data_IF_900923913916
#
_entry.id   IF_900923913916
#
_cell.length_a   1.000
_cell.length_b   1.000
_cell.length_c   1.000
_cell.angle_alpha   90.00
_cell.angle_beta   90.00
_cell.angle_gamma   90.00
#
_symmetry.space_group_name_H-M   'P 1'
#
loop_
_entity.id
_entity.type
_entity.pdbx_description
1 polymer ?
#
# COMPACT_ATOMS: atom_id res chain seq x y z
N UNK A 1 -13.90 -16.18 22.27
CA UNK A 1 -15.52 -15.42 22.66
C UNK A 1 -14.94 -14.42 23.70
N UNK A 2 -15.05 -13.00 23.33
CA UNK A 2 -15.54 -11.85 24.60
C UNK A 2 -16.61 -11.54 24.73
N UNK A 3 -17.16 -12.27 25.76
CA UNK A 3 -18.73 -12.26 26.49
C UNK A 3 -19.46 -11.28 26.10
N UNK A 4 -19.16 -10.00 25.07
CA UNK A 4 -20.14 -8.77 25.59
C UNK A 4 -20.22 -8.34 24.00
N UNK A 5 -19.87 -9.36 22.94
CA UNK A 5 -20.11 -9.11 21.61
C UNK A 5 -19.19 -8.19 20.59
N UNK A 6 -18.28 -7.40 21.48
CA UNK A 6 -17.10 -6.48 21.03
C UNK A 6 -16.24 -7.05 20.36
N UNK A 7 -16.14 -6.96 18.90
CA UNK A 7 -14.96 -7.27 18.27
C UNK A 7 -13.77 -6.03 18.24
N UNK A 8 -12.51 -6.28 18.70
CA UNK A 8 -11.62 -5.74 18.35
C UNK A 8 -10.74 -5.40 17.04
N UNK A 9 -10.69 -6.61 16.38
CA UNK A 9 -9.61 -6.35 15.19
C UNK A 9 -10.66 -6.48 13.85
N UNK A 10 -10.65 -5.78 13.01
CA UNK A 10 -11.21 -6.00 11.92
C UNK A 10 -10.27 -5.92 10.40
N UNK A 11 -10.16 -5.95 9.38
CA UNK A 11 -10.32 -5.97 8.08
C UNK A 11 -11.52 -5.25 7.00
N UNK A 12 -10.96 -4.54 5.97
CA UNK A 12 -11.94 -4.14 5.06
C UNK A 12 -11.50 -3.86 3.72
N UNK A 13 -11.84 -4.34 2.91
CA UNK A 13 -11.16 -3.93 1.68
C UNK A 13 -11.89 -3.45 0.38
N UNK A 14 -11.76 -2.24 -0.74
CA UNK A 14 -12.60 -2.00 -1.65
C UNK A 14 -11.56 -2.67 -2.84
N UNK A 15 -11.88 -3.52 -4.02
CA UNK A 15 -11.61 -4.54 -4.69
C UNK A 15 -11.34 -3.56 -6.29
N UNK A 16 -10.17 -3.50 -6.75
CA UNK A 16 -10.43 -3.24 -8.43
C UNK A 16 -10.03 -4.48 -8.78
N UNK A 17 -10.61 -5.02 -9.75
CA UNK A 17 -10.55 -6.47 -9.98
C UNK A 17 -9.46 -6.50 -11.06
N UNK A 18 -8.23 -7.29 -11.16
CA UNK A 18 -6.99 -8.02 -12.21
C UNK A 18 -7.34 -9.07 -11.97
N UNK A 19 -7.51 -10.30 -11.81
CA UNK A 19 -7.64 -11.45 -11.62
C UNK A 19 -9.19 -11.93 -11.28
N UNK A 20 -10.01 -12.70 -11.91
CA UNK A 20 -11.37 -13.15 -11.89
C UNK A 20 -12.63 -11.93 -11.72
N UNK A 21 -13.33 -12.02 -12.47
CA UNK A 21 -14.72 -10.86 -12.93
C UNK A 21 -15.40 -10.23 -11.23
N UNK A 22 -15.61 -8.95 -11.26
CA UNK A 22 -15.88 -8.51 -10.21
C UNK A 22 -17.47 -9.37 -9.82
N UNK A 23 -17.37 -10.21 -8.53
CA UNK A 23 -18.32 -10.75 -8.11
C UNK A 23 -18.46 -10.71 -6.39
N UNK A 24 -18.90 -11.46 -6.01
CA UNK A 24 -19.48 -11.80 -4.24
C UNK A 24 -17.99 -12.50 -3.79
N UNK A 25 -17.98 -13.64 -4.65
CA UNK A 25 -16.89 -14.65 -4.46
C UNK A 25 -15.55 -14.32 -4.78
N UNK A 26 -15.25 -13.48 -5.66
CA UNK A 26 -13.85 -12.59 -5.49
C UNK A 26 -13.77 -11.24 -4.94
N UNK A 27 -15.07 -11.18 -4.07
CA UNK A 27 -14.44 -10.26 -2.75
C UNK A 27 -13.96 -10.52 -2.06
N UNK A 28 -13.30 -9.32 -1.64
CA UNK A 28 -12.08 -9.54 -0.22
C UNK A 28 -12.96 -8.96 1.26
N UNK A 29 -13.01 -9.63 2.31
CA UNK A 29 -11.67 -10.76 2.87
C UNK A 29 -11.84 -12.69 1.67
N UNK A 30 -10.73 -12.69 2.07
CA UNK A 30 -10.80 -14.42 1.72
C UNK A 30 -10.34 -15.11 2.81
N UNK A 31 -10.51 -15.80 2.97
CA UNK A 31 -10.50 -17.31 3.99
C UNK A 31 -9.97 -18.27 3.85
N UNK A 32 -9.09 -18.81 4.95
CA UNK A 32 -8.60 -20.03 4.95
C UNK A 32 -9.52 -21.32 4.41
N UNK A 33 -9.68 -22.48 4.54
CA UNK A 33 -10.38 -23.61 4.35
C UNK A 33 -11.04 -23.99 5.30
N UNK A 34 -10.62 -23.79 6.57
CA UNK A 34 -11.37 -23.42 8.13
C UNK A 34 -11.79 -22.54 8.70
N UNK A 35 -12.02 -21.40 7.58
CA UNK A 35 -12.42 -20.36 7.90
C UNK A 35 -11.97 -19.34 9.16
N UNK A 36 -10.13 -19.83 9.49
CA UNK A 36 -9.74 -19.26 10.81
C UNK A 36 -8.94 -18.49 10.16
N UNK A 37 -8.83 -18.29 8.91
CA UNK A 37 -7.92 -16.79 8.93
C UNK A 37 -8.48 -16.02 7.67
N UNK A 38 -8.19 -14.86 7.99
CA UNK A 38 -9.06 -14.11 6.96
C UNK A 38 -8.14 -12.68 6.42
N UNK A 39 -7.95 -12.73 5.19
CA UNK A 39 -7.10 -11.44 4.76
C UNK A 39 -7.64 -10.64 3.29
N UNK A 40 -7.15 -9.55 3.25
CA UNK A 40 -7.51 -8.68 1.95
C UNK A 40 -6.18 -8.40 2.05
N UNK A 41 -6.26 -8.34 0.41
CA UNK A 41 -4.90 -7.56 -0.32
C UNK A 41 -5.33 -6.69 -1.85
N UNK A 42 -3.94 -5.90 -1.72
CA UNK A 42 -3.61 -5.31 -2.99
C UNK A 42 -2.84 -6.05 -3.72
N UNK A 43 -2.46 -5.64 -4.85
CA UNK A 43 -1.44 -6.21 -5.67
C UNK A 43 -1.58 -7.35 -6.57
N UNK A 44 -1.19 -8.25 -7.14
CA UNK A 44 -0.75 -9.51 -8.07
C UNK A 44 0.44 -10.63 -7.05
N UNK A 45 -0.23 -11.71 -6.35
CA UNK A 45 0.66 -13.19 -6.60
C UNK A 45 0.64 -13.37 -7.76
N UNK A 46 1.86 -13.18 -8.52
CA UNK A 46 2.41 -13.76 -9.85
C UNK A 46 2.70 -15.46 -10.14
N UNK A 47 3.19 -15.63 -8.68
CA UNK A 47 3.23 -17.52 -8.77
C UNK A 47 1.93 -17.96 -8.16
N UNK A 48 0.64 -17.39 -7.97
CA UNK A 48 -0.46 -17.81 -7.67
C UNK A 48 -0.73 -19.28 -8.45
N UNK A 49 -0.45 -19.55 -9.71
CA UNK A 49 -1.30 -20.56 -10.46
C UNK A 49 -0.55 -21.90 -9.80
N UNK A 50 1.04 -21.92 -9.91
CA UNK A 50 1.94 -22.47 -8.99
C UNK A 50 1.89 -23.43 -7.75
N UNK A 51 1.63 -22.22 -6.82
CA UNK A 51 0.79 -22.19 -5.82
C UNK A 51 -0.55 -22.88 -5.13
N UNK A 52 -1.42 -22.89 -6.04
CA UNK A 52 -2.76 -23.06 -6.13
C UNK A 52 -2.45 -24.71 -6.22
N UNK A 53 -1.99 -24.85 -7.80
CA UNK A 53 -2.05 -26.18 -7.83
C UNK A 53 -1.46 -27.50 -6.71
N UNK A 54 -0.17 -26.72 -6.12
CA UNK A 54 0.40 -27.62 -5.13
C UNK A 54 -0.26 -27.40 -3.95
N UNK A 55 -1.24 -26.61 -3.40
CA UNK A 55 -2.27 -26.44 -2.34
C UNK A 55 -3.45 -27.50 -2.50
N UNK A 56 -3.81 -27.69 -4.03
CA UNK A 56 -4.73 -28.77 -4.12
C UNK A 56 -4.15 -29.74 -4.38
N UNK A 57 -3.24 -30.46 -4.85
CA UNK A 57 -2.47 -31.82 -4.48
C UNK A 57 -2.07 -31.93 -3.27
N UNK A 58 -2.37 -31.29 -2.04
CA UNK A 58 -2.75 -31.14 -0.29
C UNK A 58 -4.04 -31.30 0.01
N UNK A 59 -5.37 -31.23 -1.10
CA UNK A 59 -6.38 -31.44 -0.82
C UNK A 59 -6.86 -30.11 -0.52
N UNK A 60 -6.60 -28.61 -0.51
CA UNK A 60 -7.09 -27.35 -0.61
C UNK A 60 -8.17 -27.43 -1.48
N UNK A 61 -9.27 -26.82 -1.08
CA UNK A 61 -10.40 -26.54 -2.03
C UNK A 61 -10.14 -24.44 -2.18
N UNK A 62 -10.40 -24.31 -3.62
CA UNK A 62 -10.42 -22.87 -4.11
C UNK A 62 -11.62 -22.67 -4.17
N UNK A 63 -12.77 -21.35 -3.97
CA UNK A 63 -14.04 -21.10 -4.11
C UNK A 63 -13.64 -19.76 -5.14
N UNK A 64 -12.59 -19.05 -5.30
CA UNK A 64 -12.11 -17.92 -5.96
C UNK A 64 -11.34 -18.43 -7.33
N UNK A 65 -11.62 -17.11 -8.26
CA UNK A 65 -10.85 -17.09 -9.02
C UNK A 65 -9.66 -16.08 -9.23
N UNK A 66 -9.54 -15.63 -7.66
CA UNK A 66 -8.61 -14.59 -7.58
C UNK A 66 -6.97 -14.95 -7.36
N UNK A 67 -5.87 -14.64 -7.29
CA UNK A 67 -4.52 -14.93 -7.04
C UNK A 67 -4.42 -14.94 -5.76
N UNK A 68 -5.13 -13.75 -5.03
CA UNK A 68 -5.38 -13.61 -3.49
C UNK A 68 -5.72 -14.77 -2.76
N UNK A 69 -6.32 -15.65 -2.96
CA UNK A 69 -7.12 -16.44 -2.07
C UNK A 69 -5.77 -17.44 -2.26
N UNK A 70 -4.94 -17.60 -2.55
CA UNK A 70 -3.51 -18.59 -2.16
C UNK A 70 -3.48 -18.16 -0.57
N UNK A 71 -3.12 -16.83 -0.40
CA UNK A 71 -2.66 -15.96 0.64
C UNK A 71 -3.26 -16.92 1.76
N UNK A 72 -4.35 -16.94 2.10
CA UNK A 72 -4.65 -17.54 3.87
C UNK A 72 -4.77 -18.99 3.53
N UNK A 73 -4.35 -20.14 2.48
CA UNK A 73 -4.72 -20.90 2.25
C UNK A 73 -3.33 -21.76 3.26
N UNK A 74 -2.06 -20.34 2.26
CA UNK A 74 -0.68 -21.01 2.58
C UNK A 74 -0.42 -20.74 4.27
N UNK A 75 -0.83 -19.33 4.68
CA UNK A 75 -1.05 -19.22 5.78
C UNK A 75 -1.77 -20.83 6.92
N UNK A 76 -2.80 -20.54 6.65
CA UNK A 76 -3.02 -22.49 7.29
C UNK A 76 -2.76 -23.86 7.16
N UNK A 77 -1.43 -23.98 5.93
CA UNK A 77 -0.93 -24.54 5.65
C UNK A 77 0.49 -24.73 6.47
N UNK A 78 1.02 -23.54 6.53
CA UNK A 78 1.90 -23.02 7.77
C UNK A 78 2.00 -23.64 9.02
N UNK A 79 0.58 -22.85 9.42
CA UNK A 79 0.17 -22.78 10.74
C UNK A 79 -0.50 -23.77 11.32
N UNK A 80 -0.66 -25.06 10.92
CA UNK A 80 -1.19 -26.27 11.01
C UNK A 80 0.11 -26.63 11.66
N UNK A 81 1.15 -27.01 11.40
CA UNK A 81 2.59 -27.24 11.69
C UNK A 81 3.12 -26.50 12.80
N UNK A 82 3.19 -24.76 12.76
CA UNK A 82 4.14 -23.86 13.78
C UNK A 82 3.17 -24.15 14.72
N UNK A 83 1.85 -24.10 14.73
CA UNK A 83 0.73 -23.10 15.93
C UNK A 83 1.08 -22.12 16.29
N UNK A 84 1.87 -21.26 15.52
CA UNK A 84 2.01 -19.77 15.30
C UNK A 84 1.91 -18.98 14.25
N UNK A 85 0.97 -17.65 14.55
CA UNK A 85 0.24 -17.22 13.30
C UNK A 85 1.02 -16.28 12.25
N UNK A 86 2.09 -15.37 13.49
CA UNK A 86 3.16 -14.75 13.19
C UNK A 86 3.98 -15.61 12.30
N UNK A 87 4.39 -16.53 12.90
CA UNK A 87 5.18 -18.05 11.83
C UNK A 87 4.92 -18.35 10.94
N UNK A 88 3.52 -18.51 10.99
CA UNK A 88 3.38 -19.46 9.74
C UNK A 88 2.93 -17.79 8.76
N UNK A 89 2.50 -16.57 8.94
CA UNK A 89 2.68 -15.38 7.91
C UNK A 89 4.03 -15.50 7.03
N UNK A 90 4.76 -15.19 8.03
CA UNK A 90 6.50 -15.17 7.63
C UNK A 90 6.82 -16.54 6.64
N UNK A 91 6.19 -17.80 7.13
CA UNK A 91 6.51 -19.25 6.27
C UNK A 91 5.86 -18.70 4.71
N UNK A 92 4.78 -18.01 4.47
CA UNK A 92 4.33 -17.64 3.86
C UNK A 92 4.93 -16.83 2.81
N UNK A 93 5.23 -15.73 3.32
CA UNK A 93 6.05 -14.67 2.51
C UNK A 93 7.14 -15.43 2.08
N UNK A 94 8.21 -16.19 2.28
CA UNK A 94 8.97 -16.90 1.61
C UNK A 94 8.29 -18.04 0.49
N UNK A 95 7.34 -18.13 0.45
CA UNK A 95 6.60 -18.44 -1.25
C UNK A 95 6.06 -17.73 -2.02
N UNK A 96 6.05 -16.56 -1.75
CA UNK A 96 5.02 -15.12 -2.38
C UNK A 96 5.96 -14.67 -3.61
N UNK A 97 5.54 -14.85 -5.16
CA UNK A 97 6.26 -13.84 -5.93
C UNK A 97 5.51 -12.57 -6.24
N UNK A 98 6.04 -11.50 -6.93
CA UNK A 98 5.26 -10.18 -7.06
C UNK A 98 5.11 -9.37 -6.32
N UNK A 99 3.86 -8.21 -6.31
CA UNK A 99 4.14 -6.96 -5.59
C UNK A 99 2.72 -7.12 -4.94
N UNK A 100 2.85 -7.35 -3.46
CA UNK A 100 1.42 -6.94 -2.66
C UNK A 100 1.72 -6.23 -1.91
N UNK A 101 0.84 -6.32 -1.10
CA UNK A 101 0.05 -5.78 0.26
C UNK A 101 -0.65 -6.74 1.01
N UNK A 102 -0.72 -7.33 2.27
CA UNK A 102 -1.94 -7.24 2.52
C UNK A 102 -1.69 -7.63 4.55
N UNK A 103 -3.10 -7.53 4.85
CA UNK A 103 -3.60 -7.80 6.17
C UNK A 103 -4.57 -9.33 6.49
N UNK A 104 -3.74 -9.48 7.34
CA UNK A 104 -4.28 -11.76 7.51
C UNK A 104 -4.77 -10.95 9.16
N UNK A 105 -5.96 -11.45 9.82
CA UNK A 105 -6.41 -11.84 11.10
C UNK A 105 -6.60 -13.54 11.11
N UNK A 106 -6.63 -13.82 12.06
CA UNK A 106 -7.00 -15.42 12.84
C UNK A 106 -8.15 -14.97 13.73
N UNK A 107 -9.08 -16.05 13.75
CA UNK A 107 -10.44 -15.81 14.80
C UNK A 107 -9.96 -16.51 16.28
N UNK A 108 -8.80 -16.74 16.67
CA UNK A 108 -8.35 -17.69 17.80
C UNK A 108 -7.06 -16.56 18.05
N UNK A 109 -6.76 -15.39 17.46
CA UNK A 109 -5.54 -14.70 18.04
C UNK A 109 -6.22 -13.16 17.74
N UNK A 110 -5.92 -12.19 18.86
CA UNK A 110 -6.04 -11.23 18.74
C UNK A 110 -4.75 -10.34 18.12
N UNK A 111 -4.64 -10.88 17.15
CA UNK A 111 -3.51 -10.00 16.24
C UNK A 111 -3.95 -9.68 14.59
N UNK A 112 -3.48 -8.43 14.71
CA UNK A 112 -3.29 -7.83 13.27
C UNK A 112 -1.91 -8.07 12.17
N UNK A 113 -2.01 -8.61 11.26
CA UNK A 113 -0.37 -8.31 10.54
C UNK A 113 -0.99 -7.67 9.51
N UNK A 114 0.13 -7.18 9.10
CA UNK A 114 0.29 -6.03 7.62
C UNK A 114 1.62 -6.31 6.97
N UNK A 115 1.73 -6.54 6.11
CA UNK A 115 3.15 -6.80 5.39
C UNK A 115 2.97 -5.77 3.84
N UNK A 116 3.96 -5.93 3.66
CA UNK A 116 4.36 -5.24 2.39
C UNK A 116 5.65 -4.66 1.41
N UNK A 117 5.13 -5.70 -0.22
CA UNK A 117 6.22 -5.78 -1.14
C UNK A 117 5.79 -5.00 -1.83
N UNK A 118 6.43 -4.36 -2.74
CA UNK A 118 6.08 -3.32 -3.75
C UNK A 118 4.69 -2.88 -3.77
N UNK A 119 3.80 -2.68 -3.20
CA UNK A 119 2.42 -2.30 -3.06
C UNK A 119 2.17 -1.40 -2.06
N UNK A 120 1.41 0.15 -2.33
CA UNK A 120 1.31 0.73 -0.54
C UNK A 120 0.81 0.13 0.24
N UNK A 121 1.58 0.18 1.79
CA UNK A 121 0.82 0.21 2.84
C UNK A 121 1.47 1.20 4.18
N UNK A 122 0.67 1.84 4.56
CA UNK A 122 0.94 2.77 6.03
C UNK A 122 0.58 2.68 7.26
N UNK A 123 0.72 2.97 8.50
CA UNK A 123 0.19 2.08 9.17
C UNK A 123 -0.12 3.28 10.55
N UNK A 124 -1.40 3.86 10.89
CA UNK A 124 -1.69 5.16 11.64
C UNK A 124 -2.01 5.01 13.28
N UNK A 125 -1.51 5.59 13.76
CA UNK A 125 -1.11 5.15 15.88
C UNK A 125 -1.96 6.49 15.67
N UNK A 126 -2.78 6.16 16.52
CA UNK A 126 -3.83 6.62 17.97
C UNK A 126 -3.85 6.62 19.17
N UNK A 127 -4.36 7.17 20.14
CA UNK A 127 -3.71 6.76 21.37
C UNK A 127 -4.70 5.41 21.88
N UNK A 128 -5.87 5.11 21.26
CA UNK A 128 -6.28 3.71 21.46
C UNK A 128 -6.41 2.68 20.16
N UNK A 129 -6.22 3.06 19.15
CA UNK A 129 -6.62 2.27 17.92
C UNK A 129 -5.19 2.03 17.46
N UNK A 130 -5.01 1.17 16.60
CA UNK A 130 -3.61 0.70 15.18
C UNK A 130 -4.65 0.35 14.06
N UNK A 131 -4.20 1.98 12.74
CA UNK A 131 -5.01 1.68 11.42
C UNK A 131 -4.16 1.38 10.65
N UNK A 132 -4.27 0.40 9.79
CA UNK A 132 -3.89 0.01 8.40
C UNK A 132 -4.97 0.94 7.13
N UNK A 133 -3.94 1.45 6.07
CA UNK A 133 -4.74 1.95 5.60
C UNK A 133 -3.50 1.67 4.08
N UNK A 134 -3.87 1.45 2.60
CA UNK A 134 -3.14 2.13 1.77
C UNK A 134 -2.54 3.15 1.04
N UNK A 135 -2.98 4.21 1.82
CA UNK A 135 -2.78 5.65 1.76
C UNK A 135 -3.17 6.30 3.17
N UNK A 136 -3.03 7.04 4.07
CA UNK A 136 -3.17 7.71 5.26
C UNK A 136 -4.27 8.53 5.34
N UNK A 137 -5.55 8.91 3.85
CA UNK A 137 -6.91 9.31 3.57
C UNK A 137 -7.83 8.49 4.92
N UNK A 138 -7.75 7.26 5.13
CA UNK A 138 -8.66 6.17 5.86
C UNK A 138 -8.77 6.48 6.87
N UNK A 139 -7.41 7.02 7.97
CA UNK A 139 -7.42 7.32 9.52
C UNK A 139 -6.79 8.67 9.39
N UNK A 140 -7.07 9.50 8.64
CA UNK A 140 -5.61 11.53 8.94
C UNK A 140 -7.10 12.06 9.82
N UNK A 141 -8.30 11.24 9.62
CA UNK A 141 -9.29 12.03 10.95
C UNK A 141 -9.12 11.48 12.43
N UNK A 142 -8.34 10.10 12.36
CA UNK A 142 -8.18 9.77 13.78
C UNK A 142 -6.69 9.91 14.27
N UNK A 143 -5.94 10.21 12.93
CA UNK A 143 -4.07 10.44 13.64
C UNK A 143 -3.56 10.93 12.38
N UNK A 144 -2.60 11.61 12.91
CA UNK A 144 -1.27 11.99 11.74
C UNK A 144 -0.38 11.50 12.12
N UNK A 145 -0.09 10.32 13.09
CA UNK A 145 0.96 9.53 13.60
C UNK A 145 1.22 8.21 12.36
N UNK A 146 1.70 8.39 11.65
CA UNK A 146 2.31 7.55 10.74
C UNK A 146 3.70 6.74 10.48
N UNK A 147 3.17 5.18 10.31
CA UNK A 147 4.60 4.30 10.25
C UNK A 147 4.69 3.94 8.61
N UNK A 148 5.36 4.53 7.42
CA UNK A 148 5.73 3.77 6.28
C UNK A 148 6.49 2.75 6.35
N UNK A 149 6.28 1.55 6.22
CA UNK A 149 6.32 0.44 5.40
C UNK A 149 7.39 0.47 4.53
N UNK A 150 8.80 -0.57 4.89
CA UNK A 150 9.33 -1.06 3.25
C UNK A 150 8.87 -1.42 2.81
N UNK A 151 9.42 -2.25 1.93
CA UNK A 151 9.55 -3.97 0.91
C UNK A 151 10.10 -4.77 2.01
N UNK A 152 9.38 -5.78 2.08
CA UNK A 152 9.67 -6.69 2.95
C UNK A 152 9.72 -6.48 4.30
N UNK A 153 8.91 -5.79 4.76
CA UNK A 153 8.39 -5.28 6.32
C UNK A 153 6.96 -6.47 6.48
N UNK A 154 6.86 -6.80 7.75
CA UNK A 154 5.58 -7.60 8.46
C UNK A 154 5.34 -6.91 9.61
N UNK A 155 4.78 -5.94 9.58
CA UNK A 155 4.28 -5.49 11.33
C UNK A 155 2.74 -5.95 11.77
N UNK A 156 3.28 -6.37 12.86
CA UNK A 156 2.29 -7.10 13.50
C UNK A 156 1.89 -6.38 14.91
N UNK A 157 0.26 -5.97 14.90
CA UNK A 157 -0.43 -5.67 16.02
C UNK A 157 -1.13 -6.53 16.70
N UNK A 158 -0.56 -6.69 17.97
CA UNK A 158 -1.91 -7.04 19.07
C UNK A 158 -1.71 -6.11 20.51
N UNK A 159 -2.60 -6.69 21.86
CA UNK A 159 -2.86 -6.16 22.98
C UNK A 159 -1.69 -5.41 23.17
N UNK A 160 -0.48 -5.97 23.49
CA UNK A 160 0.81 -5.02 23.70
C UNK A 160 1.42 -4.27 23.05
N UNK A 161 0.92 -4.07 21.77
CA UNK A 161 1.32 -2.93 20.71
C UNK A 161 1.58 -2.98 19.35
N UNK A 162 2.48 -3.11 18.58
CA UNK A 162 2.96 -3.15 17.53
C UNK A 162 4.70 -3.50 17.41
N UNK A 163 4.99 -4.38 16.27
CA UNK A 163 6.49 -4.99 16.35
C UNK A 163 6.44 -4.70 15.00
N UNK A 164 7.82 -4.77 14.25
CA UNK A 164 8.19 -4.93 13.19
C UNK A 164 9.48 -6.03 12.91
N UNK A 165 8.67 -6.46 11.79
CA UNK A 165 10.05 -7.19 11.33
C UNK A 165 10.47 -7.64 9.76
N UNK A 166 11.24 -7.95 9.69
CA UNK A 166 11.60 -8.32 8.19
C UNK A 166 11.22 -9.43 8.08
N UNK A 167 11.46 -9.73 6.63
CA UNK A 167 10.64 -11.36 5.73
C UNK A 167 11.57 -12.42 6.71
N UNK A 168 12.90 -12.20 6.93
CA UNK A 168 13.93 -12.86 7.88
C UNK A 168 13.44 -13.52 9.31
N UNK A 169 12.75 -12.33 9.97
CA UNK A 169 12.26 -12.67 11.02
C UNK A 169 12.76 -11.62 12.22
N UNK A 170 13.84 -11.02 11.81
CA UNK A 170 14.69 -9.76 12.40
C UNK A 170 13.89 -8.58 12.88
N UNK A 171 13.85 -8.36 13.68
CA UNK A 171 13.34 -6.80 14.58
C UNK A 171 13.96 -5.76 13.58
N UNK A 172 13.01 -5.00 12.80
CA UNK A 172 13.23 -3.34 12.37
C UNK A 172 12.27 -2.65 13.22
N UNK A 173 13.56 -1.11 13.67
CA UNK A 173 13.04 -0.18 13.93
C UNK A 173 12.33 0.88 13.28
N UNK A 174 11.45 1.91 13.44
CA UNK A 174 11.12 2.49 12.10
C UNK A 174 10.82 3.93 13.42
N UNK A 175 10.97 4.96 12.63
CA UNK A 175 10.49 6.32 13.27
C UNK A 175 8.74 6.64 12.81
N UNK A 176 8.05 7.52 13.71
CA UNK A 176 6.95 8.01 13.33
C UNK A 176 6.97 9.17 12.88
N UNK A 177 6.71 9.45 11.62
CA UNK A 177 6.48 10.48 10.95
C UNK A 177 5.22 11.01 11.15
N UNK A 178 4.87 12.43 11.06
CA UNK A 178 3.63 13.09 10.74
C UNK A 178 3.26 14.01 9.61
N UNK A 179 1.97 13.61 9.39
CA UNK A 179 1.33 13.72 8.09
C UNK A 179 1.24 15.31 8.12
N UNK A 180 1.44 16.03 7.40
CA UNK A 180 1.38 17.61 7.32
C UNK A 180 -0.28 17.90 6.94
N UNK A 181 -0.70 18.90 7.93
CA UNK A 181 -1.91 19.61 7.70
C UNK A 181 -2.68 20.10 7.09
N UNK A 182 -1.74 20.16 5.66
CA UNK A 182 -3.03 20.69 4.53
C UNK A 182 -3.79 19.48 3.96
N UNK A 183 -3.20 17.96 4.51
CA UNK A 183 -4.18 16.44 3.92
C UNK A 183 -5.54 16.82 4.10
N UNK A 184 -5.99 18.28 5.12
CA UNK A 184 -7.36 18.08 5.44
C UNK A 184 -8.62 18.47 3.74
N UNK A 185 -8.10 19.25 2.74
CA UNK A 185 -8.45 19.27 1.28
C UNK A 185 -8.96 17.80 1.04
N UNK A 186 -8.83 16.50 1.47
CA UNK A 186 -9.40 15.87 0.72
C UNK A 186 -10.44 15.07 0.49
N UNK A 187 -11.34 16.07 1.10
CA UNK A 187 -12.79 16.47 0.84
C UNK A 187 -13.39 17.44 -0.93
N UNK A 188 -14.86 17.16 -0.98
CA UNK A 188 -15.35 17.94 -2.15
C UNK A 188 -15.49 19.93 -1.79
N UNK A 189 -14.98 20.01 -0.80
CA UNK A 189 -14.85 21.20 -0.62
C UNK A 189 -16.27 21.97 -0.83
N UNK A 190 -17.59 21.80 -0.95
CA UNK A 190 -18.55 22.59 -1.26
C UNK A 190 -18.81 22.57 -2.73
N UNK A 191 -17.89 21.48 -3.70
CA UNK A 191 -18.45 21.13 -4.85
C UNK A 191 -19.22 19.92 -4.97
N UNK A 192 -19.91 19.93 -6.79
CA UNK A 192 -20.68 18.67 -6.51
C UNK A 192 -19.89 17.43 -7.03
N UNK A 193 -18.49 17.31 -7.64
CA UNK A 193 -17.54 16.58 -8.07
C UNK A 193 -16.31 16.91 -7.53
N UNK A 194 -15.88 15.98 -7.22
CA UNK A 194 -13.96 16.21 -7.14
C UNK A 194 -13.47 16.85 -8.25
N UNK A 195 -13.83 16.47 -9.97
CA UNK A 195 -12.60 16.72 -10.78
C UNK A 195 -13.23 18.63 -10.66
N UNK A 196 -15.07 18.70 -10.58
CA UNK A 196 -15.41 20.16 -10.81
C UNK A 196 -13.88 21.03 -9.44
N UNK A 197 -13.68 20.42 -7.78
CA UNK A 197 -13.29 20.89 -7.29
C UNK A 197 -11.57 21.41 -7.92
N UNK A 198 -11.15 19.92 -8.31
CA UNK A 198 -9.26 20.25 -8.52
C UNK A 198 -9.73 20.83 -9.58
N UNK A 199 -10.54 21.43 -10.88
CA UNK A 199 -10.41 22.30 -11.97
C UNK A 199 -10.26 24.19 -11.48
N UNK A 200 -11.28 24.25 -10.75
CA UNK A 200 -11.33 25.08 -9.62
C UNK A 200 -9.94 25.72 -8.91
N UNK A 201 -9.08 24.65 -8.10
CA UNK A 201 -8.05 24.64 -7.60
C UNK A 201 -6.75 24.85 -8.38
N UNK A 202 -6.68 24.57 -9.65
CA UNK A 202 -6.03 24.52 -10.61
C UNK A 202 -4.74 25.98 -10.18
N UNK A 203 -5.33 27.53 -10.00
CA UNK A 203 -4.38 28.44 -9.60
C UNK A 203 -3.68 28.62 -8.48
N UNK A 204 -4.81 28.15 -7.69
CA UNK A 204 -3.86 27.45 -5.62
C UNK A 204 -2.70 26.26 -6.18
N UNK A 205 -3.25 25.17 -6.93
CA UNK A 205 -2.28 24.17 -6.92
C UNK A 205 -0.89 24.06 -8.15
N UNK A 206 -0.64 25.62 -9.09
CA UNK A 206 0.19 26.02 -9.55
C UNK A 206 1.00 27.00 -8.73
N UNK A 207 0.24 27.68 -7.69
CA UNK A 207 1.25 28.79 -7.12
C UNK A 207 1.79 28.18 -5.66
N UNK A 208 0.97 27.00 -5.33
CA UNK A 208 1.53 26.02 -4.28
C UNK A 208 2.90 25.32 -4.50
N UNK A 209 2.80 25.19 -5.58
CA UNK A 209 4.24 24.17 -6.91
C UNK A 209 5.32 25.05 -6.98
N UNK A 210 4.97 26.34 -6.88
CA UNK A 210 6.61 27.40 -7.07
C UNK A 210 6.46 28.06 -5.71
N UNK A 211 5.95 27.70 -4.47
CA UNK A 211 5.87 28.59 -3.73
C UNK A 211 6.90 28.52 -2.45
N UNK A 212 7.57 27.71 -2.57
CA UNK A 212 8.80 27.31 -2.22
C UNK A 212 10.30 26.97 -2.80
N UNK A 213 9.40 27.59 -4.35
CA UNK A 213 11.07 28.05 -5.29
C UNK A 213 11.39 28.84 -5.41
N UNK A 214 10.86 29.55 -5.43
CA UNK A 214 10.67 31.47 -6.50
C UNK A 214 10.79 31.88 -4.81
N UNK A 215 11.89 32.32 -4.35
CA UNK A 215 12.44 33.21 -3.36
C UNK A 215 12.75 34.52 -3.91
N UNK A 216 12.87 34.96 -4.51
CA UNK A 216 12.87 36.33 -5.37
C UNK A 216 12.87 36.43 -6.89
N UNK A 217 12.36 36.94 -7.34
CA UNK A 217 12.06 37.37 -8.86
C UNK A 217 13.00 36.68 -9.82
N UNK A 218 14.28 36.32 -9.61
CA UNK A 218 15.37 36.25 -10.42
C UNK A 218 16.17 35.40 -10.05
N UNK A 219 15.36 34.20 -8.78
CA UNK A 219 15.97 33.31 -8.51
C UNK A 219 15.17 31.93 -8.25
N UNK A 220 15.38 30.95 -8.84
CA UNK A 220 14.51 29.50 -8.33
C UNK A 220 15.99 28.69 -7.09
N UNK A 221 14.74 28.38 -6.53
CA UNK A 221 15.70 27.34 -5.53
C UNK A 221 14.78 26.21 -5.74
N UNK A 222 15.47 24.94 -5.76
CA UNK A 222 14.70 23.41 -5.87
C UNK A 222 15.54 23.04 -4.39
N UNK A 223 14.99 22.91 -3.47
CA UNK A 223 15.29 22.09 -2.09
C UNK A 223 15.68 20.54 -2.57
N UNK A 224 16.56 19.88 -2.34
CA UNK A 224 17.32 19.09 -2.50
C UNK A 224 17.67 18.79 -3.98
N UNK A 225 17.87 19.84 -4.61
CA UNK A 225 18.39 19.29 -5.96
C UNK A 225 19.77 18.48 -6.45
N UNK A 226 19.41 17.58 -7.10
CA UNK A 226 21.18 16.41 -7.09
C UNK A 226 21.93 17.57 -7.78
N UNK A 227 23.51 16.81 -7.42
CA UNK A 227 24.39 17.69 -8.12
C UNK A 227 24.32 16.84 -9.53
N UNK A 228 23.71 17.07 -10.36
CA UNK A 228 23.82 16.71 -11.45
C UNK A 228 25.39 16.99 -12.19
N UNK A 229 25.93 14.92 -13.33
CA UNK A 229 26.95 15.77 -14.12
C UNK A 229 26.55 16.40 -15.01
N UNK A 230 28.00 17.24 -15.38
CA UNK A 230 27.84 18.12 -16.13
C UNK A 230 27.57 17.88 -17.68
N UNK A 231 27.54 16.65 -18.02
CA UNK A 231 27.52 16.13 -19.53
C UNK A 231 26.81 15.31 -19.27
N UNK A 232 25.04 15.71 -18.91
CA UNK A 232 24.07 14.91 -19.31
C UNK A 232 23.86 14.99 -20.77
N UNK A 233 23.60 14.43 -22.02
CA UNK A 233 23.62 14.93 -23.15
C UNK A 233 22.17 13.96 -23.79
N UNK A 234 21.36 13.57 -22.53
CA UNK A 234 20.13 12.52 -23.20
C UNK A 234 19.22 12.80 -22.13
N UNK A 235 17.76 12.81 -21.91
CA UNK A 235 17.25 12.93 -20.20
C UNK A 235 15.42 11.57 -21.59
N UNK A 236 15.86 10.58 -20.39
CA UNK A 236 14.68 10.05 -20.63
C UNK A 236 13.10 10.33 -19.82
N UNK A 237 11.55 10.16 -20.46
CA UNK A 237 10.80 10.06 -19.27
C UNK A 237 9.72 9.20 -19.69
N UNK A 238 9.47 8.52 -18.51
CA UNK A 238 8.64 7.09 -18.43
C UNK A 238 7.45 7.82 -17.70
N UNK A 239 6.57 7.78 -18.82
CA UNK A 239 4.93 7.85 -18.26
C UNK A 239 3.89 7.44 -18.56
N UNK A 240 2.49 7.45 -18.61
CA UNK A 240 1.31 7.02 -18.82
C UNK A 240 0.21 7.75 -19.26
N UNK A 241 -0.96 7.66 -19.89
CA UNK A 241 -2.04 8.38 -19.71
C UNK A 241 -1.87 10.03 -19.66
N UNK A 242 -2.54 10.50 -19.29
CA UNK A 242 -1.82 12.41 -18.72
C UNK A 242 -1.05 12.82 -18.59
N UNK A 243 -0.24 12.05 -17.75
CA UNK A 243 1.33 12.03 -17.17
C UNK A 243 2.08 12.26 -18.36
N UNK A 244 1.94 11.53 -19.58
CA UNK A 244 2.26 11.17 -20.68
C UNK A 244 2.59 12.17 -21.70
N UNK A 245 0.83 13.05 -21.80
CA UNK A 245 0.74 14.01 -22.52
C UNK A 245 1.85 15.40 -21.54
N UNK A 246 1.89 15.60 -20.17
CA UNK A 246 2.48 16.57 -19.45
C UNK A 246 4.20 15.95 -19.91
N UNK A 247 4.44 15.15 -20.09
CA UNK A 247 5.73 14.92 -20.66
C UNK A 247 6.46 15.13 -21.79
N UNK A 248 5.36 14.95 -22.86
CA UNK A 248 5.50 15.47 -24.21
C UNK A 248 5.89 16.92 -24.31
N UNK A 249 4.98 17.76 -23.51
CA UNK A 249 5.20 19.31 -23.41
C UNK A 249 6.74 19.52 -22.78
N UNK A 250 6.79 18.79 -21.49
CA UNK A 250 7.96 18.89 -20.77
C UNK A 250 9.09 18.74 -22.34
N UNK A 251 9.11 17.56 -22.82
CA UNK A 251 10.26 17.47 -23.76
C UNK A 251 10.33 18.77 -24.29
N UNK A 252 9.57 19.45 -24.91
CA UNK A 252 9.64 20.31 -25.67
C UNK A 252 10.73 21.64 -24.94
N UNK A 253 10.45 22.15 -23.49
CA UNK A 253 10.25 23.09 -23.19
C UNK A 253 12.28 22.58 -22.61
N UNK A 254 12.15 21.13 -22.27
CA UNK A 254 13.58 21.11 -22.32
C UNK A 254 14.70 21.07 -23.12
N UNK A 255 14.43 20.29 -24.23
CA UNK A 255 15.05 20.32 -26.01
C UNK A 255 15.13 22.02 -26.11
N UNK A 256 14.40 23.04 -25.99
CA UNK A 256 14.15 24.07 -26.20
C UNK A 256 15.42 25.09 -25.49
N UNK A 257 15.45 24.99 -24.52
CA UNK A 257 16.37 25.71 -23.40
C UNK A 257 17.55 24.92 -23.34
N UNK A 258 17.85 24.03 -22.96
CA UNK A 258 18.61 23.20 -22.99
C UNK A 258 19.49 22.41 -24.29
N UNK A 259 18.92 22.50 -25.00
CA UNK A 259 19.58 21.74 -26.16
C UNK A 259 19.94 19.78 -26.13
N UNK A 260 19.65 19.76 -24.50
CA UNK A 260 19.72 18.34 -24.30
C UNK A 260 18.39 17.24 -25.13
N UNK A 261 18.55 16.14 -26.14
CA UNK A 261 17.97 15.61 -26.39
C UNK A 261 16.98 14.89 -25.75
N UNK A 262 15.81 14.63 -26.42
CA UNK A 262 14.98 13.39 -26.13
C UNK A 262 14.79 12.37 -26.50
N UNK A 263 14.69 11.22 -26.09
CA UNK A 263 14.55 9.99 -27.59
C UNK A 263 13.04 9.41 -26.62
#
# INVERSE_FOLDING_TARGET
NNSNGKYTVGIAHTRWATHGEPNHTNAHPHLSIDGSIAVVHNGIIENYKTLKNSLQEQGYEFSSNTDSEVIPQLIHLFYKTTNDFELAVQKTLSKLEGAYAFLAIHKDHEKLIGVKQGSPLCFGISDNEYIFGSDESPFIDKTRRVIYLDDKDMLTVDKSGYRIKNFEGLNIQKEISEVPYNIEAIGKGGYEHFMAKEIHEQPETVANAFSSRINHIDSLTIDNFPNLPHNINRIIILACGTSGYAALIGRYIIEKNTGIRHD
#
